data_IF_955714635433
#
_entry.id   IF_955714635433
#
_cell.length_a   1.000
_cell.length_b   1.000
_cell.length_c   1.000
_cell.angle_alpha   90.00
_cell.angle_beta   90.00
_cell.angle_gamma   90.00
#
_symmetry.space_group_name_H-M   'P 1'
#
loop_
_entity.id
_entity.type
_entity.pdbx_description
1 polymer ?
#
# COMPACT_ATOMS: atom_id res chain seq x y z
N UNK A 1 -10.80 -2.67 19.96
CA UNK A 1 -11.56 -1.81 19.10
C UNK A 1 -10.55 -0.40 19.00
N UNK A 2 -9.91 0.24 19.69
CA UNK A 2 -8.72 1.11 19.38
C UNK A 2 -7.77 0.91 18.33
N UNK A 3 -7.24 -0.28 18.12
CA UNK A 3 -6.29 -1.07 17.39
C UNK A 3 -6.96 -0.93 15.68
N UNK A 4 -7.92 -1.48 16.05
CA UNK A 4 -8.89 -1.28 14.68
C UNK A 4 -8.98 -0.09 14.33
N UNK A 5 -9.34 1.03 14.21
CA UNK A 5 -9.78 2.39 14.14
C UNK A 5 -8.83 2.80 13.68
N UNK A 6 -7.07 2.62 14.62
CA UNK A 6 -6.05 3.24 14.17
C UNK A 6 -5.57 2.90 12.85
N UNK A 7 -5.39 1.36 12.55
CA UNK A 7 -5.21 -0.02 11.31
C UNK A 7 -6.08 1.21 10.16
N UNK A 8 -7.10 1.44 10.28
CA UNK A 8 -8.52 2.11 9.38
C UNK A 8 -7.84 3.26 9.52
N UNK A 9 -7.65 4.19 9.56
CA UNK A 9 -7.46 5.08 9.55
C UNK A 9 -5.96 5.36 8.93
N UNK A 10 -5.13 4.20 8.95
CA UNK A 10 -3.82 4.54 8.10
C UNK A 10 -3.98 3.54 7.14
N UNK A 11 -5.35 2.75 6.51
CA UNK A 11 -5.85 2.48 5.29
C UNK A 11 -6.25 3.53 4.11
N UNK A 12 -7.34 4.40 4.80
CA UNK A 12 -7.76 5.77 4.24
C UNK A 12 -6.77 6.31 3.91
N UNK A 13 -5.90 6.53 4.47
CA UNK A 13 -4.49 7.55 4.03
C UNK A 13 -3.31 7.29 2.98
N UNK A 14 -3.56 5.47 3.41
CA UNK A 14 -2.34 5.06 2.54
C UNK A 14 -3.21 4.64 1.32
N UNK A 15 -4.45 4.16 1.27
CA UNK A 15 -5.56 4.01 -0.12
C UNK A 15 -5.46 5.68 -0.71
N UNK A 16 -5.59 6.95 0.44
CA UNK A 16 -5.89 7.82 -0.56
C UNK A 16 -4.44 8.14 -1.30
N UNK A 17 -3.26 7.76 -1.27
CA UNK A 17 -1.99 8.38 -1.03
C UNK A 17 -1.80 7.26 -2.55
N UNK A 18 -2.34 5.81 -2.61
CA UNK A 18 -2.25 5.36 -3.63
C UNK A 18 -3.35 5.66 -5.05
N UNK A 19 -4.22 5.72 -4.37
CA UNK A 19 -4.98 6.10 -5.49
C UNK A 19 -4.86 7.25 -5.94
N UNK A 20 -4.42 8.82 -5.81
CA UNK A 20 -3.68 9.33 -6.51
C UNK A 20 -2.72 9.16 -7.06
N UNK A 21 -2.13 8.48 -6.94
CA UNK A 21 -0.40 7.73 -7.73
C UNK A 21 -1.04 7.01 -8.87
N UNK A 22 -2.05 6.02 -8.80
CA UNK A 22 -1.50 5.56 -9.51
C UNK A 22 -3.08 5.83 -10.82
N UNK A 23 -3.83 7.16 -10.47
CA UNK A 23 -4.24 8.06 -11.09
C UNK A 23 -3.59 8.72 -12.31
N UNK A 24 -2.49 9.63 -11.57
CA UNK A 24 -1.64 10.07 -12.35
C UNK A 24 -0.45 9.25 -12.65
N UNK A 25 0.31 8.40 -12.40
CA UNK A 25 1.56 7.79 -12.41
C UNK A 25 1.58 7.22 -14.01
N UNK A 26 0.60 6.87 -14.23
CA UNK A 26 0.54 6.69 -16.07
C UNK A 26 0.88 7.90 -16.85
N UNK A 27 -0.11 8.54 -16.35
CA UNK A 27 0.16 9.47 -17.41
C UNK A 27 1.24 10.63 -17.14
N UNK A 28 1.88 10.68 -16.12
CA UNK A 28 3.38 11.18 -15.93
C UNK A 28 4.57 10.79 -16.18
N UNK A 29 4.28 9.12 -16.59
CA UNK A 29 5.07 8.10 -16.93
C UNK A 29 5.31 8.27 -18.63
N UNK A 30 3.81 8.71 -18.96
CA UNK A 30 3.79 8.45 -20.37
C UNK A 30 4.35 10.23 -20.88
N UNK A 31 3.61 11.61 -20.17
CA UNK A 31 4.78 12.82 -20.23
C UNK A 31 6.13 12.63 -20.35
N UNK A 32 6.94 11.85 -19.15
CA UNK A 32 8.10 12.05 -19.05
C UNK A 32 8.79 11.67 -19.73
N UNK A 33 8.62 10.08 -20.59
CA UNK A 33 8.86 9.40 -21.34
C UNK A 33 8.46 10.02 -22.96
N UNK A 34 8.00 10.66 -23.32
CA UNK A 34 7.74 11.03 -24.99
C UNK A 34 6.77 9.96 -25.14
N UNK A 35 6.60 8.81 -24.64
CA UNK A 35 5.41 7.54 -25.47
C UNK A 35 5.18 6.85 -24.30
N UNK A 36 3.59 7.06 -24.61
CA UNK A 36 2.46 6.55 -24.59
C UNK A 36 2.64 5.07 -23.75
N UNK A 37 3.57 4.35 -24.50
CA UNK A 37 3.80 2.38 -24.13
C UNK A 37 4.16 2.27 -23.21
N UNK A 38 5.23 3.46 -22.63
CA UNK A 38 5.76 2.99 -21.35
C UNK A 38 4.96 3.87 -20.62
N UNK A 39 3.73 3.81 -20.12
CA UNK A 39 2.79 4.57 -19.16
C UNK A 39 2.23 3.54 -18.07
N UNK A 40 2.67 2.33 -18.43
CA UNK A 40 2.56 0.64 -17.95
C UNK A 40 3.41 0.57 -17.10
N UNK A 41 4.64 1.04 -17.13
CA UNK A 41 5.88 0.63 -16.70
C UNK A 41 5.68 1.79 -14.76
N UNK A 42 5.14 2.69 -14.64
CA UNK A 42 4.73 3.10 -13.43
C UNK A 42 4.01 2.42 -12.99
N UNK A 43 2.70 1.61 -13.05
CA UNK A 43 2.33 0.70 -12.52
C UNK A 43 3.23 -0.80 -12.10
N UNK A 44 3.71 -1.34 -13.25
CA UNK A 44 5.19 -2.25 -12.72
C UNK A 44 5.93 -1.72 -12.01
N UNK A 45 6.62 -0.71 -11.74
CA UNK A 45 7.23 -0.06 -10.98
C UNK A 45 6.66 -0.20 -9.41
N UNK A 46 5.76 0.10 -9.38
CA UNK A 46 5.00 -0.27 -8.04
C UNK A 46 4.51 -1.74 -7.56
N UNK A 47 4.52 -2.26 -8.26
CA UNK A 47 4.26 -3.59 -8.17
C UNK A 47 5.36 -4.66 -8.11
N UNK A 48 6.22 -4.19 -8.20
CA UNK A 48 7.38 -4.82 -8.50
C UNK A 48 8.30 -3.92 -6.82
N UNK A 49 8.15 -2.73 -6.40
CA UNK A 49 8.41 -2.62 -5.60
C UNK A 49 8.01 -2.87 -4.30
N UNK A 50 6.70 -2.81 -4.70
CA UNK A 50 5.60 -4.04 -3.37
C UNK A 50 6.58 -4.96 -3.33
N UNK A 51 6.52 -6.37 -4.04
CA UNK A 51 6.82 -7.43 -3.74
C UNK A 51 8.01 -7.07 -3.18
N UNK A 52 9.63 -6.65 -3.45
CA UNK A 52 10.74 -6.49 -3.73
C UNK A 52 10.95 -6.60 -1.92
N UNK A 53 9.26 -5.34 -1.36
CA UNK A 53 9.67 -4.75 0.12
C UNK A 53 8.97 -5.50 0.74
N UNK A 54 7.92 -6.41 0.47
CA UNK A 54 7.22 -7.21 1.17
C UNK A 54 8.27 -8.26 1.77
N UNK A 55 9.12 -8.93 1.57
CA UNK A 55 10.12 -9.64 2.83
C UNK A 55 10.55 -8.78 3.54
N UNK A 56 11.39 -8.03 3.35
CA UNK A 56 11.88 -7.09 4.44
C UNK A 56 11.67 -6.39 5.03
N UNK A 57 9.84 -5.96 5.02
CA UNK A 57 8.91 -5.21 6.03
C UNK A 57 8.47 -6.37 6.62
N UNK A 58 8.18 -7.30 5.91
CA UNK A 58 7.82 -8.36 6.89
C UNK A 58 8.60 -9.24 8.10
N UNK A 59 9.93 -9.32 7.67
CA UNK A 59 11.07 -9.76 8.10
C UNK A 59 10.71 -8.23 9.64
N UNK A 60 11.20 -6.91 8.94
CA UNK A 60 10.95 -5.89 10.34
C UNK A 60 9.83 -6.09 11.56
N UNK A 61 8.55 -6.70 11.01
CA UNK A 61 7.90 -6.56 11.42
C UNK A 61 7.83 -7.65 12.34
N UNK A 62 8.76 -9.04 12.52
CA UNK A 62 8.62 -9.98 13.05
C UNK A 62 9.72 -9.84 14.07
N UNK A 63 10.87 -9.06 13.24
CA UNK A 63 12.21 -8.53 14.61
C UNK A 63 11.44 -7.19 15.62
N UNK A 64 11.26 -6.09 14.77
CA UNK A 64 10.72 -4.91 16.18
C UNK A 64 9.19 -5.06 16.22
N UNK A 65 8.19 -5.54 15.48
CA UNK A 65 6.89 -5.55 15.77
C UNK A 65 6.34 -4.24 14.82
N UNK A 66 5.01 -4.68 14.82
CA UNK A 66 3.85 -4.69 13.10
C UNK A 66 4.04 -2.97 13.12
N UNK A 67 4.27 -2.26 14.80
CA UNK A 67 3.98 -0.81 14.45
C UNK A 67 5.27 0.19 13.82
N UNK A 68 6.47 -0.84 14.09
CA UNK A 68 7.57 -0.11 13.01
C UNK A 68 7.71 -0.21 11.68
N UNK A 69 7.57 -1.80 11.82
CA UNK A 69 7.55 -2.23 9.89
C UNK A 69 6.03 -1.34 9.05
N UNK A 70 4.87 -1.15 9.92
CA UNK A 70 3.93 -0.16 9.05
C UNK A 70 4.44 1.33 9.08
N UNK A 71 5.41 1.84 10.14
CA UNK A 71 5.58 3.29 10.33
C UNK A 71 6.92 3.79 8.99
N UNK A 72 7.53 2.36 9.11
CA UNK A 72 8.89 2.08 7.90
C UNK A 72 7.97 1.84 6.82
N UNK A 73 7.37 1.28 6.58
CA UNK A 73 6.77 1.15 4.99
C UNK A 73 6.52 2.33 4.28
N UNK A 74 5.33 2.94 5.27
CA UNK A 74 4.79 4.67 5.26
C UNK A 74 5.97 5.74 4.87
N UNK A 75 6.91 5.62 5.81
CA UNK A 75 8.11 6.41 5.53
C UNK A 75 8.92 6.15 4.16
N UNK A 76 9.13 5.06 3.52
CA UNK A 76 9.98 4.82 2.40
C UNK A 76 8.93 5.24 1.60
N UNK A 77 7.67 4.95 1.31
CA UNK A 77 6.63 5.34 0.80
C UNK A 77 6.54 6.99 0.36
N UNK A 78 6.81 7.84 1.90
CA UNK A 78 6.65 9.39 1.48
C UNK A 78 8.09 10.00 0.86
N UNK A 79 9.08 8.74 1.18
CA UNK A 79 10.62 9.52 0.11
C UNK A 79 10.14 9.25 -1.53
N UNK A 80 9.85 7.82 -1.73
CA UNK A 80 9.43 7.60 -2.58
C UNK A 80 8.72 9.00 -3.43
N UNK A 81 7.48 9.20 -3.10
CA UNK A 81 6.46 10.36 -3.54
C UNK A 81 6.99 11.70 -3.76
N UNK A 82 7.83 12.09 -2.69
CA UNK A 82 8.94 13.11 -2.93
C UNK A 82 9.78 13.04 -3.83
N UNK A 83 10.21 11.62 -4.50
CA UNK A 83 11.04 11.56 -5.29
C UNK A 83 10.36 11.80 -7.02
N UNK A 84 9.27 11.23 -6.92
CA UNK A 84 8.28 11.68 -7.84
C UNK A 84 8.01 13.25 -8.26
N UNK A 85 7.88 14.06 -7.67
CA UNK A 85 7.65 15.33 -7.67
C UNK A 85 9.33 15.77 -8.22
N UNK A 86 10.22 15.15 -7.72
CA UNK A 86 11.81 15.32 -8.31
C UNK A 86 11.76 14.82 -9.91
N UNK A 87 11.62 13.56 -9.42
CA UNK A 87 11.86 13.00 -11.35
C UNK A 87 11.42 14.13 -11.83
N UNK A 88 9.74 14.26 -11.96
CA UNK A 88 9.07 15.13 -12.86
C UNK A 88 9.98 16.81 -13.20
N UNK A 89 10.04 17.27 -11.81
CA UNK A 89 11.20 18.54 -12.30
C UNK A 89 12.22 18.38 -12.95
N UNK A 90 12.84 17.17 -12.94
CA UNK A 90 14.04 16.50 -13.52
C UNK A 90 14.15 16.27 -14.97
N UNK A 91 12.61 16.10 -15.18
CA UNK A 91 12.00 15.05 -16.37
C UNK A 91 12.68 13.90 -16.37
N UNK A 92 13.21 13.12 -15.45
CA UNK A 92 14.19 11.68 -15.49
C UNK A 92 13.50 10.79 -15.49
N UNK A 93 13.07 9.97 -16.26
CA UNK A 93 12.49 8.74 -16.06
C UNK A 93 12.82 7.69 -15.53
N UNK A 94 14.11 7.15 -15.37
CA UNK A 94 14.87 6.05 -14.42
C UNK A 94 14.57 6.38 -13.60
N UNK A 95 14.40 7.77 -12.41
CA UNK A 95 14.34 8.26 -11.79
C UNK A 95 12.82 8.11 -10.74
N UNK A 96 12.16 8.15 -12.14
CA UNK A 96 10.40 8.17 -11.62
C UNK A 96 9.86 6.45 -11.53
N UNK A 97 10.52 6.06 -12.31
CA UNK A 97 10.63 4.61 -12.20
C UNK A 97 11.42 3.90 -10.87
N UNK A 98 12.11 4.49 -10.00
CA UNK A 98 12.76 4.06 -8.75
C UNK A 98 11.91 4.46 -8.15
N UNK A 99 11.47 6.11 -8.05
CA UNK A 99 10.67 6.88 -6.85
C UNK A 99 9.11 5.81 -6.99
N UNK A 100 8.11 5.44 -8.22
CA UNK A 100 6.98 4.06 -7.90
C UNK A 100 7.56 3.22 -7.27
N UNK A 101 8.76 2.14 -7.68
CA UNK A 101 9.61 1.35 -6.78
C UNK A 101 9.55 1.27 -5.38
N UNK A 102 9.66 2.62 -4.87
CA UNK A 102 9.54 2.93 -3.80
C UNK A 102 8.55 3.01 -2.58
N UNK A 103 7.33 3.96 -3.89
CA UNK A 103 5.90 4.19 -3.33
C UNK A 103 5.16 2.75 -3.14
N UNK A 104 5.78 1.58 -3.86
CA UNK A 104 5.75 -0.02 -3.58
C UNK A 104 5.83 -0.48 -1.28
N UNK A 105 6.48 0.07 -1.02
CA UNK A 105 6.41 0.45 -0.07
C UNK A 105 5.10 0.65 1.03
N UNK A 106 4.37 1.68 0.72
CA UNK A 106 3.55 1.61 1.26
C UNK A 106 2.22 0.88 0.85
N UNK A 107 1.75 0.02 -0.29
CA UNK A 107 0.60 -1.11 -1.10
C UNK A 107 1.57 -2.26 0.26
N UNK A 108 2.79 -2.26 0.01
CA UNK A 108 3.08 -3.20 1.18
C UNK A 108 2.81 -3.19 2.53
N UNK A 109 2.89 -2.07 3.07
CA UNK A 109 2.59 -1.62 4.42
C UNK A 109 1.32 -1.72 4.72
N UNK A 110 0.05 -1.32 3.48
CA UNK A 110 -1.51 -1.60 3.70
C UNK A 110 -1.71 -3.06 3.49
N UNK A 111 -1.20 -3.66 2.91
CA UNK A 111 -1.58 -5.24 2.45
C UNK A 111 -0.78 -5.60 4.12
N UNK A 112 -0.23 -5.28 4.83
CA UNK A 112 0.14 -5.72 6.14
C UNK A 112 -0.66 -5.19 7.50
N UNK A 113 -1.08 -4.51 7.10
CA UNK A 113 -1.93 -3.38 8.16
C UNK A 113 -3.08 -4.69 8.03
N UNK A 114 -3.71 -4.97 6.96
CA UNK A 114 -4.72 -6.03 7.32
C UNK A 114 -4.28 -6.97 7.62
N UNK A 115 -3.68 -8.01 8.03
CA UNK A 115 -2.86 -9.29 8.37
C UNK A 115 -2.69 -8.78 10.22
N UNK A 116 -2.61 -7.15 10.30
CA UNK A 116 -2.25 -6.97 11.64
C UNK A 116 -3.67 -6.55 12.37
N UNK A 117 -4.96 -6.08 11.42
CA UNK A 117 -6.02 -6.50 11.80
C UNK A 117 -6.40 -7.89 12.38
N UNK A 118 -6.37 -8.94 11.73
CA UNK A 118 -6.77 -10.26 11.46
C UNK A 118 -5.64 -11.26 12.73
N UNK A 119 -4.55 -10.72 12.97
CA UNK A 119 -4.20 -11.18 14.05
C UNK A 119 -3.99 -10.57 15.15
N UNK A 120 -4.53 -9.60 15.74
CA UNK A 120 -5.03 -8.60 16.86
C UNK A 120 -6.67 -9.25 16.96
N UNK A 121 -7.65 -9.91 16.14
CA UNK A 121 -8.72 -10.40 16.58
C UNK A 121 -9.28 -11.29 17.26
N UNK A 122 -10.26 -11.04 17.90
CA UNK A 122 -10.54 -12.47 19.06
C UNK A 122 -11.58 -13.15 17.65
N UNK A 123 -11.70 -14.77 17.84
CA UNK A 123 -12.07 -15.53 16.55
C UNK A 123 -13.73 -14.54 16.59
N UNK A 124 -14.06 -14.56 17.01
CA UNK A 124 -15.42 -14.12 17.08
C UNK A 124 -15.45 -12.66 16.51
N UNK A 125 -14.86 -11.49 16.52
CA UNK A 125 -14.58 -10.29 15.85
C UNK A 125 -13.55 -10.50 14.74
N UNK A 126 -13.18 -11.42 13.95
CA UNK A 126 -11.71 -11.28 13.05
C UNK A 126 -12.41 -11.11 11.71
N UNK A 127 -13.41 -11.32 11.57
CA UNK A 127 -14.09 -11.39 10.09
C UNK A 127 -14.75 -10.09 10.41
N UNK A 128 -14.96 -9.31 10.92
CA UNK A 128 -15.83 -7.87 10.98
C UNK A 128 -14.60 -7.02 11.15
N UNK A 129 -13.40 -7.34 12.67
CA UNK A 129 -12.58 -6.29 12.07
C UNK A 129 -11.54 -5.79 11.19
N UNK A 130 -11.39 -7.44 10.40
CA UNK A 130 -10.91 -7.72 8.98
C UNK A 130 -11.51 -6.71 8.00
N UNK A 131 -12.67 -6.44 8.09
CA UNK A 131 -14.20 -6.09 7.09
C UNK A 131 -13.84 -4.84 7.10
N UNK A 132 -14.01 -4.05 8.06
CA UNK A 132 -13.95 -2.53 8.44
C UNK A 132 -12.11 -2.56 7.78
N UNK A 133 -11.50 -2.83 7.85
CA UNK A 133 -9.82 -2.22 7.64
C UNK A 133 -9.88 -1.99 6.17
N UNK A 134 -10.62 -3.49 5.58
CA UNK A 134 -10.76 -3.40 3.55
C UNK A 134 -10.90 -2.42 3.41
N UNK A 135 -12.58 -2.14 4.22
CA UNK A 135 -13.39 -1.15 3.68
C UNK A 135 -12.58 0.13 3.92
N UNK A 136 -12.24 0.38 4.93
CA UNK A 136 -11.07 1.74 4.88
C UNK A 136 -10.91 2.19 3.25
N UNK A 137 -9.76 1.09 3.21
CA UNK A 137 -9.07 1.03 2.20
C UNK A 137 -9.64 1.66 1.32
N UNK A 138 -10.90 1.13 0.48
CA UNK A 138 -12.23 2.03 -0.10
C UNK A 138 -12.40 3.19 -0.14
N UNK A 139 -12.75 3.64 1.33
CA UNK A 139 -12.50 5.30 1.24
C UNK A 139 -11.45 5.79 0.44
N UNK A 140 -10.25 5.58 1.15
CA UNK A 140 -8.86 6.15 0.45
C UNK A 140 -8.82 6.18 -0.80
N UNK A 141 -9.30 5.10 -1.47
CA UNK A 141 -9.26 5.09 -2.75
C UNK A 141 -10.01 5.68 -4.27
N UNK A 142 -11.37 5.71 -2.99
CA UNK A 142 -12.30 6.71 -3.72
C UNK A 142 -12.04 8.22 -3.81
N UNK A 143 -11.76 8.62 -2.41
CA UNK A 143 -11.06 10.00 -2.46
C UNK A 143 -9.80 10.61 -2.85
N UNK A 144 -8.84 9.62 -3.69
CA UNK A 144 -7.90 9.65 -4.22
C UNK A 144 -7.67 10.75 -5.62
N UNK A 145 -8.40 9.68 -6.59
CA UNK A 145 -8.99 10.34 -7.56
C UNK A 145 -9.52 12.19 -7.30
N UNK A 146 -10.72 12.18 -6.05
CA UNK A 146 -11.48 12.97 -6.50
C UNK A 146 -10.42 14.45 -5.52
N UNK A 147 -8.97 14.24 -5.08
CA UNK A 147 -8.36 14.99 -4.95
C UNK A 147 -7.80 15.52 -5.71
N UNK A 148 -7.30 14.83 -7.22
CA UNK A 148 -7.03 15.36 -8.47
C UNK A 148 -6.62 16.95 -8.82
N UNK A 149 -7.89 17.44 -8.82
CA UNK A 149 -8.31 18.71 -9.38
C UNK A 149 -7.80 19.82 -8.22
N UNK A 150 -8.33 19.60 -7.12
CA UNK A 150 -7.90 20.38 -6.30
C UNK A 150 -6.27 20.97 -5.71
N UNK A 151 -5.50 19.19 -5.96
CA UNK A 151 -4.24 19.24 -5.85
C UNK A 151 -3.65 19.96 -7.13
N UNK A 152 -3.95 20.03 -8.00
CA UNK A 152 -3.54 20.64 -9.08
C UNK A 152 -3.46 21.80 -9.14
N UNK A 153 -4.80 22.83 -8.49
CA UNK A 153 -4.59 24.27 -8.39
C UNK A 153 -3.92 24.26 -6.83
N UNK A 154 -3.63 23.68 -5.99
CA UNK A 154 -2.36 23.66 -4.72
C UNK A 154 -1.10 23.47 -5.80
N UNK A 155 -1.06 22.29 -6.45
CA UNK A 155 0.48 22.80 -7.52
C UNK A 155 0.92 23.60 -7.98
N UNK A 156 0.03 24.48 -8.67
CA UNK A 156 0.10 25.64 -9.70
C UNK A 156 0.40 26.78 -8.99
N UNK A 157 -0.22 26.42 -7.27
CA UNK A 157 -0.01 28.00 -6.48
C UNK A 157 1.50 28.18 -5.88
N UNK A 158 2.04 26.98 -6.01
CA UNK A 158 3.13 26.55 -5.42
C UNK A 158 4.82 26.27 -6.65
N UNK A 159 4.39 26.60 -7.80
CA UNK A 159 4.82 26.56 -8.84
C UNK A 159 5.27 25.06 -9.05
N UNK A 160 4.81 23.80 -8.61
CA UNK A 160 5.40 22.86 -8.88
C UNK A 160 5.18 22.19 -10.56
N UNK A 161 5.88 21.50 -10.88
CA UNK A 161 6.00 20.79 -12.11
C UNK A 161 4.54 20.14 -12.33
N UNK A 162 3.80 19.90 -13.83
CA UNK A 162 2.76 19.89 -14.04
C UNK A 162 2.62 18.49 -13.52
N UNK A 163 1.01 18.02 -12.95
CA UNK A 163 0.29 16.73 -12.44
C UNK A 163 1.20 15.95 -11.56
N UNK A 164 2.10 17.06 -11.08
CA UNK A 164 2.75 16.50 -9.51
C UNK A 164 1.59 17.66 -8.76
N UNK A 165 0.71 18.63 -8.36
CA UNK A 165 0.28 18.87 -7.66
C UNK A 165 -0.25 17.89 -6.32
N UNK A 166 -1.37 16.68 -7.10
CA UNK A 166 -2.01 16.00 -5.92
C UNK A 166 -1.24 15.25 -4.99
N UNK A 167 -0.12 14.73 -5.45
CA UNK A 167 1.42 14.46 -4.77
C UNK A 167 1.25 15.10 -3.07
N UNK A 168 0.79 16.54 -3.01
CA UNK A 168 1.10 17.03 -2.06
C UNK A 168 0.08 16.59 -0.77
N UNK A 169 -1.92 16.35 -1.17
CA UNK A 169 -2.23 14.97 0.00
C UNK A 169 -1.56 14.04 -0.19
N UNK A 170 -1.04 13.38 -0.72
CA UNK A 170 -0.13 12.07 -1.21
C UNK A 170 0.82 12.13 0.23
N UNK A 171 1.79 12.99 -0.04
CA UNK A 171 3.10 13.51 0.59
C UNK A 171 2.43 13.89 2.61
N UNK A 172 1.24 14.41 2.43
CA UNK A 172 0.42 15.06 3.63
C UNK A 172 -0.31 13.31 4.56
N UNK A 173 -0.53 12.37 3.38
CA UNK A 173 -1.65 11.34 4.07
C UNK A 173 -0.33 10.69 4.62
N UNK A 174 0.67 10.24 3.59
CA UNK A 174 1.89 9.06 3.84
C UNK A 174 2.20 9.75 5.48
N UNK A 175 2.85 11.32 5.68
CA UNK A 175 3.09 11.73 7.08
C UNK A 175 2.67 11.42 8.01
N UNK A 176 1.00 11.72 7.62
CA UNK A 176 0.21 11.95 8.74
C UNK A 176 -0.13 9.88 9.57
N UNK A 177 -0.22 9.02 8.36
CA UNK A 177 0.11 7.67 8.90
C UNK A 177 1.06 7.16 9.62
N UNK A 178 2.57 7.76 8.89
CA UNK A 178 3.48 7.72 10.00
C UNK A 178 3.34 8.54 11.13
N UNK A 179 3.12 9.01 11.32
CA UNK A 179 2.42 9.62 13.02
C UNK A 179 1.65 8.54 13.58
N UNK A 180 0.44 8.15 12.74
CA UNK A 180 -1.17 7.61 13.38
C UNK A 180 0.06 6.08 13.68
N UNK A 181 0.97 5.26 13.10
CA UNK A 181 0.72 4.11 13.46
C UNK A 181 2.54 4.65 14.51
N UNK A 182 3.36 5.83 14.27
CA UNK A 182 4.30 5.74 15.70
C UNK A 182 3.86 6.10 16.79
N UNK A 183 2.81 6.70 17.11
CA UNK A 183 2.09 7.23 17.97
C UNK A 183 0.90 6.08 18.81
N UNK A 184 -0.32 6.15 17.67
CA UNK A 184 -1.31 5.59 18.08
C UNK A 184 -1.40 3.97 18.38
N UNK A 185 -0.35 3.34 17.53
CA UNK A 185 -0.82 1.99 17.67
C UNK A 185 0.77 1.46 18.80
N UNK A 186 -0.30 1.46 19.54
CA UNK A 186 0.50 0.74 21.00
C UNK A 186 1.30 -0.31 20.77
N UNK A 187 2.80 -0.49 21.55
CA UNK A 187 3.02 -1.72 21.28
C UNK A 187 2.25 -2.96 21.71
N UNK A 188 2.54 -3.89 20.76
CA UNK A 188 1.79 -5.20 21.79
C UNK A 188 2.62 -6.07 22.83
N UNK A 189 2.53 -5.67 24.20
CA UNK A 189 3.02 -5.94 25.35
C UNK A 189 3.69 -7.49 25.26
N UNK A 190 5.07 -7.96 25.11
CA UNK A 190 5.43 -9.05 25.00
C UNK A 190 4.61 -10.26 26.07
N UNK A 191 4.11 -10.09 26.43
CA UNK A 191 3.28 -11.42 27.29
C UNK A 191 2.09 -11.62 26.24
N UNK A 192 1.79 -10.59 25.59
CA UNK A 192 -0.01 -10.87 24.37
C UNK A 192 0.74 -11.53 23.25
N UNK A 193 2.08 -10.99 22.86
CA UNK A 193 2.92 -11.35 22.09
C UNK A 193 3.25 -13.32 22.35
N UNK A 194 3.82 -13.56 22.99
CA UNK A 194 3.55 -14.64 23.55
C UNK A 194 2.69 -15.67 23.81
N UNK A 195 1.50 -14.63 24.19
CA UNK A 195 0.50 -16.09 24.21
C UNK A 195 -0.40 -16.15 23.32
N UNK A 196 -0.23 -15.08 22.14
CA UNK A 196 -0.44 -15.41 20.40
C UNK A 196 0.23 -16.26 19.86
N UNK A 197 1.74 -16.22 20.25
CA UNK A 197 2.87 -17.18 20.13
C UNK A 197 2.53 -18.69 20.55
N UNK A 198 2.24 -18.75 21.64
CA UNK A 198 1.60 -20.11 21.83
C UNK A 198 0.51 -20.52 21.64
N UNK A 199 -0.60 -19.56 21.46
CA UNK A 199 -1.78 -20.33 20.47
C UNK A 199 -1.46 -20.78 19.19
N UNK A 200 -0.53 -19.88 18.64
CA UNK A 200 -0.25 -20.35 17.47
C UNK A 200 0.22 -21.29 16.85
N UNK A 201 1.26 -22.18 18.18
CA UNK A 201 2.14 -22.97 18.29
C UNK A 201 0.95 -24.75 18.59
N UNK A 202 0.19 -24.44 19.74
CA UNK A 202 -1.27 -25.07 19.84
C UNK A 202 -1.61 -25.54 18.65
N UNK A 203 -2.23 -23.89 17.65
CA UNK A 203 -3.15 -24.72 16.49
C UNK A 203 -2.30 -25.13 15.78
N UNK A 204 -1.03 -24.72 15.55
CA UNK A 204 -0.16 -25.48 14.37
C UNK A 204 0.11 -27.40 14.70
N UNK A 205 0.59 -27.38 16.06
CA UNK A 205 0.47 -28.92 16.51
C UNK A 205 -1.17 -29.07 16.21
N UNK A 206 -2.34 -28.87 16.47
CA UNK A 206 -3.63 -29.34 16.02
C UNK A 206 -3.99 -29.43 14.78
N UNK A 207 -3.41 -28.70 13.51
CA UNK A 207 -3.32 -28.85 12.02
C UNK A 207 -2.01 -29.30 11.64
N UNK A 208 -1.62 -30.19 12.57
CA UNK A 208 -0.35 -31.17 11.89
C UNK A 208 -1.21 -32.07 11.85
N UNK A 209 -2.26 -32.69 12.54
CA UNK A 209 -3.61 -33.94 12.06
C UNK A 209 -3.53 -33.94 10.81
N UNK A 210 -3.75 -32.80 10.30
CA UNK A 210 -4.27 -33.19 8.27
C UNK A 210 -3.64 -32.35 7.68
N UNK A 211 -3.22 -33.55 6.91
CA UNK A 211 -1.45 -33.58 5.87
C UNK A 211 -2.09 -32.06 4.77
N UNK A 212 -1.52 -31.45 5.15
CA UNK A 212 -1.59 -30.26 4.31
C UNK A 212 -0.79 -29.99 2.56
N UNK A 213 -1.91 -30.37 1.86
CA UNK A 213 -2.00 -30.99 0.11
C UNK A 213 -1.06 -29.25 -0.41
N UNK A 214 0.16 -29.73 -0.46
CA UNK A 214 0.89 -28.97 -0.92
C UNK A 214 0.84 -28.05 -2.35
N UNK A 215 -0.06 -29.28 -2.94
CA UNK A 215 -0.64 -29.30 -4.12
C UNK A 215 -1.39 -28.05 -4.23
N UNK A 216 -2.62 -27.88 -3.21
CA UNK A 216 -3.57 -26.55 -2.67
C UNK A 216 -2.96 -25.52 -3.04
N UNK A 217 -1.96 -25.14 -2.16
CA UNK A 217 -1.10 -23.83 -1.77
C UNK A 217 -0.56 -23.29 -3.30
N UNK A 218 0.10 -24.49 -4.02
CA UNK A 218 0.34 -23.90 -5.25
C UNK A 218 -0.86 -22.87 -6.21
N UNK A 219 -1.90 -23.51 -6.19
CA UNK A 219 -3.34 -23.42 -6.74
C UNK A 219 -3.57 -21.65 -6.75
N UNK A 220 -4.04 -22.37 -4.82
CA UNK A 220 -4.57 -20.56 -4.63
C UNK A 220 -3.53 -19.69 -4.97
N UNK A 221 -2.19 -19.57 -5.13
CA UNK A 221 -1.13 -18.68 -5.00
C UNK A 221 -1.08 -18.61 -6.42
N UNK A 222 -1.13 -19.66 -7.53
CA UNK A 222 -1.41 -19.40 -9.19
C UNK A 222 -3.11 -18.53 -9.40
N UNK A 223 -4.12 -18.91 -9.15
CA UNK A 223 -5.49 -18.50 -8.76
C UNK A 223 -5.52 -16.80 -8.73
N UNK A 224 -4.62 -16.51 -7.35
CA UNK A 224 -4.57 -15.84 -6.25
C UNK A 224 -4.01 -14.28 -7.37
N UNK A 225 -3.06 -14.93 -8.25
CA UNK A 225 -2.04 -13.89 -9.08
C UNK A 225 -2.47 -13.81 -10.61
N UNK A 226 -3.50 -14.64 -10.70
CA UNK A 226 -3.75 -14.51 -12.04
C UNK A 226 -5.22 -13.79 -12.41
N UNK A 227 -6.18 -13.76 -10.73
CA UNK A 227 -7.15 -12.78 -10.40
C UNK A 227 -6.75 -11.57 -10.50
N UNK A 228 -5.55 -11.25 -9.80
CA UNK A 228 -4.93 -9.55 -9.34
C UNK A 228 -4.27 -9.50 -10.76
N UNK A 229 -3.53 -10.29 -11.31
CA UNK A 229 -3.01 -9.76 -12.81
C UNK A 229 -4.46 -9.36 -13.92
N UNK A 230 -5.81 -9.91 -13.44
CA UNK A 230 -6.53 -9.76 -14.91
C UNK A 230 -7.12 -8.42 -14.17
N UNK A 231 -7.43 -8.08 -12.86
CA UNK A 231 -8.03 -6.88 -12.22
C UNK A 231 -7.04 -5.22 -12.36
N UNK A 232 -5.85 -5.84 -12.22
CA UNK A 232 -4.65 -4.68 -12.95
C UNK A 232 -4.93 -4.69 -14.40
N UNK A 233 -5.13 -5.55 -15.19
CA UNK A 233 -4.93 -5.31 -16.89
C UNK A 233 -6.36 -4.31 -16.81
N UNK A 234 -7.11 -4.75 -16.36
CA UNK A 234 -8.60 -3.70 -16.27
C UNK A 234 -8.45 -2.68 -16.29
N UNK A 235 -8.24 -2.75 -15.04
CA UNK A 235 -7.90 -0.90 -14.33
C UNK A 235 -6.74 -0.15 -15.09
N UNK A 236 -5.70 -1.19 -15.61
CA UNK A 236 -5.15 -0.35 -16.41
C UNK A 236 -5.49 0.14 -17.84
N UNK A 237 -6.44 -0.44 -18.15
CA UNK A 237 -6.68 -0.01 -19.65
C UNK A 237 -7.83 0.60 -19.63
N UNK A 238 -8.64 1.09 -18.57
CA UNK A 238 -9.85 1.83 -18.51
C UNK A 238 -9.45 3.01 -18.65
N UNK A 239 -8.35 3.81 -18.86
CA UNK A 239 -8.32 4.89 -18.64
C UNK A 239 -8.20 5.48 -20.01
N UNK A 240 -7.08 4.21 -21.00
CA UNK A 240 -6.95 4.48 -22.70
C UNK A 240 -8.50 4.45 -23.26
N UNK A 241 -9.08 3.44 -22.76
CA UNK A 241 -10.16 3.20 -23.67
C UNK A 241 -11.62 4.02 -23.40
N UNK A 242 -11.23 5.36 -22.22
CA UNK A 242 -12.45 6.40 -22.07
C UNK A 242 -11.80 7.57 -22.69
N UNK A 243 -10.49 7.29 -23.66
CA UNK A 243 -9.81 8.47 -24.39
C UNK A 243 -10.54 8.47 -25.58
N UNK A 244 -11.30 7.43 -26.17
CA UNK A 244 -11.64 7.25 -27.71
C UNK A 244 -13.38 7.44 -27.48
#
# INVERSE_FOLDING_TARGET
RRTVWVLSAGQVLGGLGFGATVSLGAVLAADIAGDESLSGLAAAGVTLGTAALAVPLAALARRRGRRISLASGMAIALVGVSLVVVAAALRSFPLLLLAFGLVGAGQTANLQSRFAAADLATDATRGRDLSIVVWATTIGAVLGPNLVQPGQAIGDALGMPPLTGPYVFTIAAQALSIVVYRFALRPVPRLVAQTVAQRRRDRVVEQIVKPDRPVSARYAIFANAAAHGVMVSIMAMTPVHMRH
#
